data_IF_213366137587
#
_entry.id   IF_213366137587
#
_cell.length_a   1.000
_cell.length_b   1.000
_cell.length_c   1.000
_cell.angle_alpha   90.00
_cell.angle_beta   90.00
_cell.angle_gamma   90.00
#
_symmetry.space_group_name_H-M   'P 1'
#
loop_
_entity.id
_entity.type
_entity.pdbx_description
1 polymer ?
#
# COMPACT_ATOMS: atom_id res chain seq x y z
N UNK A 1 -14.49 18.15 14.36
CA UNK A 1 -14.53 16.98 13.58
C UNK A 1 -12.97 16.54 12.67
N UNK A 2 -12.10 15.50 12.72
CA UNK A 2 -10.94 15.35 11.58
C UNK A 2 -11.97 15.19 10.88
N UNK A 3 -11.42 15.70 9.30
CA UNK A 3 -11.65 14.83 8.48
C UNK A 3 -10.66 12.85 7.59
N UNK A 4 -11.68 12.13 7.63
CA UNK A 4 -11.34 10.88 7.43
C UNK A 4 -10.35 11.38 5.74
N UNK A 5 -9.46 11.53 5.68
CA UNK A 5 -8.70 11.59 4.17
C UNK A 5 -8.07 10.29 3.71
N UNK A 6 -8.01 10.00 2.30
CA UNK A 6 -7.57 9.16 1.43
C UNK A 6 -6.37 9.54 0.86
N UNK A 7 -5.46 8.38 1.65
CA UNK A 7 -3.74 8.20 1.34
C UNK A 7 -3.44 7.54 -0.32
N UNK A 8 -3.03 8.39 -1.26
CA UNK A 8 -2.96 7.48 -2.33
C UNK A 8 -1.06 7.71 -2.98
N UNK A 9 -0.56 6.71 -3.08
CA UNK A 9 0.85 6.71 -3.84
C UNK A 9 1.32 6.43 -4.88
N UNK A 10 1.35 7.67 -6.03
CA UNK A 10 1.29 7.69 -6.94
C UNK A 10 3.13 6.97 -7.92
N UNK A 11 2.90 6.31 -9.06
CA UNK A 11 4.22 5.85 -9.49
C UNK A 11 4.76 6.78 -10.24
N UNK A 12 4.42 7.87 -10.04
CA UNK A 12 5.55 9.35 -10.54
C UNK A 12 5.61 10.59 -9.91
N UNK A 13 6.41 11.47 -10.02
CA UNK A 13 6.44 12.47 -9.26
C UNK A 13 5.66 14.11 -9.99
N UNK A 14 4.53 14.27 -8.96
CA UNK A 14 4.40 15.36 -9.15
C UNK A 14 4.80 17.03 -8.19
N UNK A 15 5.40 17.48 -9.24
CA UNK A 15 6.10 19.25 -8.88
C UNK A 15 5.15 19.95 -8.28
N UNK A 16 3.69 19.72 -8.78
CA UNK A 16 2.65 21.13 -7.65
C UNK A 16 2.92 20.57 -6.06
N UNK A 17 3.53 21.27 -5.29
CA UNK A 17 3.25 20.96 -3.83
C UNK A 17 1.64 21.58 -3.67
N UNK A 18 0.32 21.60 -3.96
CA UNK A 18 -0.45 22.41 -3.50
C UNK A 18 -1.68 21.56 -3.62
N UNK A 19 -3.39 22.63 -3.44
CA UNK A 19 -4.57 21.85 -3.74
C UNK A 19 -4.77 21.49 -4.79
N UNK A 20 -5.17 20.45 -5.18
CA UNK A 20 -6.00 19.53 -7.01
C UNK A 20 -7.07 19.58 -5.97
N UNK A 21 -8.19 19.53 -7.22
CA UNK A 21 -9.56 19.23 -6.89
C UNK A 21 -9.65 17.39 -7.94
N UNK A 22 -8.91 16.48 -6.76
CA UNK A 22 -8.46 15.23 -7.01
C UNK A 22 -9.99 14.48 -7.32
N UNK A 23 -10.85 14.39 -6.40
CA UNK A 23 -12.29 13.74 -6.58
C UNK A 23 -12.62 14.77 -8.22
N UNK A 24 -12.54 15.24 -8.75
CA UNK A 24 -12.92 15.55 -10.09
C UNK A 24 -12.11 14.49 -11.13
N UNK A 25 -10.53 14.52 -11.03
CA UNK A 25 -9.83 14.09 -12.39
C UNK A 25 -9.56 13.03 -12.02
N UNK A 26 -9.43 12.61 -10.65
CA UNK A 26 -8.68 11.42 -10.13
C UNK A 26 -10.00 10.37 -9.84
N UNK A 27 -10.56 9.51 -10.54
CA UNK A 27 -11.94 8.33 -9.94
C UNK A 27 -11.34 6.82 -10.34
N UNK A 28 -11.26 6.59 -8.93
CA UNK A 28 -10.31 5.16 -8.87
C UNK A 28 -11.97 4.35 -9.55
N UNK A 29 -12.16 3.17 -10.18
CA UNK A 29 -13.17 2.52 -10.77
C UNK A 29 -12.88 1.10 -10.18
N UNK A 30 -13.80 0.62 -9.76
CA UNK A 30 -13.78 -1.28 -9.25
C UNK A 30 -13.48 -1.81 -10.83
N UNK A 31 -12.59 -2.66 -10.71
CA UNK A 31 -12.49 -3.54 -11.89
C UNK A 31 -13.09 -4.93 -11.70
N UNK A 32 -14.32 -5.29 -12.44
CA UNK A 32 -15.24 -6.21 -12.09
C UNK A 32 -14.24 -7.63 -12.84
N UNK A 33 -14.09 -8.85 -12.54
CA UNK A 33 -14.12 -10.06 -12.90
C UNK A 33 -12.36 -10.43 -12.18
N UNK A 34 -11.96 -9.24 -12.09
CA UNK A 34 -10.74 -9.05 -11.63
C UNK A 34 -10.73 -10.49 -10.43
N UNK A 35 -10.59 -11.47 -10.05
CA UNK A 35 -10.63 -12.74 -9.78
C UNK A 35 -9.14 -13.53 -9.68
N UNK A 36 -8.55 -13.44 -9.00
CA UNK A 36 -7.53 -13.97 -8.82
C UNK A 36 -7.11 -15.48 -9.28
N UNK A 37 -7.83 -15.80 -9.52
CA UNK A 37 -7.86 -17.94 -9.44
C UNK A 37 -7.98 -17.85 -11.38
N UNK A 38 -7.86 -17.30 -12.08
CA UNK A 38 -7.38 -17.49 -13.39
C UNK A 38 -6.45 -16.75 -14.06
N UNK A 39 -5.60 -16.98 -13.43
CA UNK A 39 -3.95 -16.72 -14.28
C UNK A 39 -2.81 -18.06 -14.29
N UNK A 40 -3.86 -19.08 -14.01
CA UNK A 40 -2.74 -20.42 -13.47
C UNK A 40 -2.98 -21.43 -14.84
N UNK A 41 -4.23 -21.20 -15.62
CA UNK A 41 -4.49 -22.22 -17.01
C UNK A 41 -4.26 -21.61 -18.24
N UNK A 42 -2.94 -21.70 -18.45
CA UNK A 42 -2.19 -22.14 -19.82
C UNK A 42 -0.87 -21.91 -19.96
N UNK A 43 0.21 -22.79 -19.54
CA UNK A 43 1.11 -23.53 -19.87
C UNK A 43 1.18 -25.02 -19.57
N UNK A 44 0.30 -26.21 -21.08
CA UNK A 44 0.66 -27.69 -20.77
C UNK A 44 0.40 -28.30 -21.95
N UNK A 45 1.35 -27.32 -23.13
CA UNK A 45 1.58 -28.21 -24.24
C UNK A 45 2.63 -28.01 -24.54
N UNK A 46 3.91 -28.58 -25.12
CA UNK A 46 4.00 -30.08 -25.54
C UNK A 46 5.45 -30.25 -25.30
N UNK A 47 6.09 -31.63 -25.05
CA UNK A 47 7.39 -31.90 -25.46
C UNK A 47 8.26 -32.71 -24.05
N UNK A 48 7.89 -34.17 -24.54
CA UNK A 48 8.41 -35.22 -23.75
C UNK A 48 9.71 -35.41 -23.74
N UNK A 49 10.29 -36.19 -22.57
CA UNK A 49 11.74 -37.11 -22.34
C UNK A 49 12.22 -37.33 -20.83
N UNK A 50 11.60 -39.19 -21.16
CA UNK A 50 12.17 -40.05 -19.80
C UNK A 50 13.41 -40.03 -19.61
N UNK A 51 13.64 -39.80 -18.17
CA UNK A 51 14.43 -40.65 -17.42
C UNK A 51 14.33 -41.01 -16.41
N UNK A 52 14.21 -42.71 -15.88
CA UNK A 52 14.10 -42.97 -14.70
C UNK A 52 15.85 -43.16 -14.01
N UNK A 53 15.51 -42.88 -12.70
CA UNK A 53 16.28 -43.50 -11.72
C UNK A 53 15.61 -43.87 -10.03
N UNK A 54 16.55 -44.70 -9.65
CA UNK A 54 15.65 -45.23 -8.30
C UNK A 54 15.79 -44.88 -6.92
N UNK A 55 14.85 -44.71 -6.02
CA UNK A 55 15.34 -45.73 -5.10
C UNK A 55 15.62 -44.28 -3.52
N UNK A 56 14.79 -44.84 -2.40
CA UNK A 56 14.82 -44.43 -1.57
C UNK A 56 14.26 -43.54 -0.35
N UNK A 57 12.77 -43.79 -0.03
CA UNK A 57 12.37 -43.52 1.51
C UNK A 57 13.09 -42.18 2.23
N UNK A 58 12.32 -41.04 3.01
CA UNK A 58 11.26 -41.70 4.79
C UNK A 58 10.75 -40.76 5.13
N UNK A 59 9.84 -41.00 5.34
CA UNK A 59 8.42 -40.60 7.01
C UNK A 59 8.64 -39.18 6.36
N UNK A 60 7.08 -38.48 6.76
CA UNK A 60 6.75 -37.88 8.26
C UNK A 60 5.20 -37.22 8.04
N UNK A 61 4.59 -37.68 8.88
CA UNK A 61 2.98 -37.09 8.73
C UNK A 61 2.59 -35.83 8.50
N UNK A 62 1.82 -35.22 7.68
CA UNK A 62 1.16 -34.27 7.53
C UNK A 62 -0.04 -34.14 7.36
N UNK A 63 -0.72 -33.76 8.43
CA UNK A 63 -2.12 -33.33 8.92
C UNK A 63 -2.38 -32.47 9.49
N UNK A 64 -2.39 -31.47 8.58
CA UNK A 64 -3.01 -30.22 9.02
C UNK A 64 -3.60 -29.36 8.02
N UNK A 65 -4.52 -29.75 7.51
CA UNK A 65 -5.83 -29.04 7.27
C UNK A 65 -6.58 -28.01 8.06
N UNK A 66 -5.71 -26.79 7.97
CA UNK A 66 -6.22 -25.66 8.57
C UNK A 66 -7.52 -24.95 7.04
N UNK A 67 -8.62 -25.69 7.74
CA UNK A 67 -9.60 -24.99 7.08
C UNK A 67 -9.80 -24.02 7.48
N UNK A 68 -9.03 -22.41 7.66
CA UNK A 68 -9.14 -20.95 7.46
C UNK A 68 -10.29 -20.54 7.11
N UNK A 69 -11.64 -21.01 6.77
CA UNK A 69 -12.33 -20.05 5.85
C UNK A 69 -12.15 -18.48 6.44
N UNK A 70 -10.96 -18.25 5.78
CA UNK A 70 -10.51 -16.34 5.89
C UNK A 70 -11.76 -16.12 5.09
N UNK A 71 -12.60 -15.58 5.32
CA UNK A 71 -13.63 -14.19 4.24
C UNK A 71 -12.72 -13.75 4.00
N UNK A 72 -12.63 -13.83 2.89
CA UNK A 72 -12.03 -12.95 1.45
C UNK A 72 -13.18 -12.18 1.24
N UNK A 73 -13.16 -10.82 1.96
CA UNK A 73 -13.41 -10.04 1.16
C UNK A 73 -12.29 -9.64 0.34
N UNK A 74 -13.17 -9.77 -1.17
CA UNK A 74 -12.57 -9.77 -3.03
C UNK A 74 -12.07 -8.54 -2.85
N UNK A 75 -10.64 -8.33 -2.44
CA UNK A 75 -10.29 -6.73 -2.01
C UNK A 75 -9.76 -6.60 -4.06
N UNK A 76 -11.02 -6.20 -4.36
CA UNK A 76 -11.26 -5.77 -5.77
C UNK A 76 -10.03 -5.00 -6.58
N UNK A 77 -9.58 -4.92 -7.28
CA UNK A 77 -8.54 -4.11 -8.24
C UNK A 77 -9.34 -3.11 -8.61
N UNK A 78 -8.64 -1.85 -7.99
CA UNK A 78 -8.73 -0.61 -8.86
C UNK A 78 -8.06 0.02 -9.75
N UNK A 79 -8.68 0.67 -10.81
CA UNK A 79 -8.21 1.24 -12.16
C UNK A 79 -8.38 2.79 -12.02
N UNK A 80 -7.62 3.34 -12.24
CA UNK A 80 -7.83 4.70 -12.46
C UNK A 80 -6.41 5.12 -13.68
N UNK A 81 -6.93 6.88 -14.22
CA UNK A 81 -6.23 7.37 -15.49
C UNK A 81 -5.12 8.48 -14.99
N UNK A 82 -4.44 8.46 -15.01
CA UNK A 82 -3.60 9.60 -14.47
C UNK A 82 -2.91 10.14 -15.88
N UNK A 83 -2.90 11.47 -16.59
CA UNK A 83 -2.04 12.25 -17.67
C UNK A 83 -2.21 11.28 -19.23
N UNK A 84 -3.44 10.50 -19.07
CA UNK A 84 -3.57 9.63 -20.68
C UNK A 84 -2.89 8.14 -19.69
N UNK A 85 -2.01 8.09 -18.42
CA UNK A 85 -1.92 6.28 -18.57
C UNK A 85 -2.48 5.75 -17.27
N UNK A 86 -2.82 4.38 -18.17
CA UNK A 86 -3.54 3.55 -17.25
C UNK A 86 -2.96 3.33 -15.53
N UNK A 87 -3.46 3.38 -14.17
CA UNK A 87 -2.66 2.77 -13.37
C UNK A 87 -4.10 2.01 -12.53
N UNK A 88 -3.06 0.61 -12.29
CA UNK A 88 -3.79 -0.02 -11.42
C UNK A 88 -3.83 -0.01 -10.12
N UNK A 89 -4.21 -0.35 -8.85
CA UNK A 89 -4.30 -0.64 -7.17
C UNK A 89 -4.69 -1.53 -6.84
N UNK A 90 -3.99 -2.65 -6.23
CA UNK A 90 -4.13 -4.10 -6.48
C UNK A 90 -5.22 -4.02 -4.78
N UNK A 91 -4.82 -3.48 -3.73
CA UNK A 91 -5.63 -3.68 -2.41
C UNK A 91 -4.94 -2.49 -1.78
N UNK A 92 -5.69 -1.81 -0.81
CA UNK A 92 -5.79 -0.68 0.04
C UNK A 92 -4.56 -1.28 1.28
N UNK A 93 -3.15 -1.28 1.72
CA UNK A 93 -2.73 -1.24 2.20
C UNK A 93 -3.09 -0.92 3.68
N UNK A 94 -4.24 -1.33 4.46
CA UNK A 94 -3.99 -0.76 5.82
C UNK A 94 -3.27 -0.43 7.08
N UNK A 95 -3.31 0.33 7.86
CA UNK A 95 -2.44 0.13 8.92
C UNK A 95 -3.07 -0.52 10.01
N UNK A 96 -1.80 -1.13 10.74
CA UNK A 96 -1.98 -1.62 11.81
C UNK A 96 -3.14 -0.78 12.76
N UNK A 97 -3.97 -1.48 13.34
CA UNK A 97 -5.20 -1.08 14.39
C UNK A 97 -4.45 -0.09 15.48
N UNK A 98 -3.57 -0.22 15.90
CA UNK A 98 -2.96 1.13 16.99
C UNK A 98 -1.98 1.98 16.34
N UNK A 99 -2.28 2.12 15.00
CA UNK A 99 -1.52 3.31 13.94
C UNK A 99 -2.38 3.97 13.29
N UNK A 100 -2.76 5.59 13.39
CA UNK A 100 -3.22 6.14 12.27
C UNK A 100 -2.74 7.19 11.93
N UNK A 101 -2.82 7.26 10.42
CA UNK A 101 -2.04 8.34 9.69
C UNK A 101 -2.40 9.69 9.73
N UNK A 102 -1.45 10.44 9.92
CA UNK A 102 -1.85 12.28 10.04
C UNK A 102 -1.22 12.91 8.93
N UNK A 103 -2.30 13.43 8.40
CA UNK A 103 -1.39 14.18 7.05
C UNK A 103 -1.69 15.72 7.79
N UNK A 104 0.13 16.48 7.43
CA UNK A 104 0.48 17.49 8.47
C UNK A 104 0.78 18.48 7.55
N UNK A 105 0.36 19.82 7.77
CA UNK A 105 0.94 20.99 6.81
C UNK A 105 1.71 21.76 7.94
N UNK A 106 2.99 22.22 7.37
CA UNK A 106 3.81 23.15 7.80
C UNK A 106 3.75 24.57 7.14
N UNK A 107 2.17 25.03 7.59
CA UNK A 107 2.12 26.25 6.60
C UNK A 107 3.03 27.35 7.27
N UNK A 108 4.03 27.76 6.43
CA UNK A 108 4.78 28.59 6.79
C UNK A 108 3.85 30.19 6.58
N UNK A 109 2.84 30.22 6.19
CA UNK A 109 1.97 31.43 6.05
C UNK A 109 1.75 32.50 6.99
N UNK A 110 1.74 31.41 8.49
CA UNK A 110 1.00 32.89 9.98
C UNK A 110 3.12 33.35 10.45
N UNK A 111 4.66 33.00 9.22
CA UNK A 111 5.01 34.51 9.80
C UNK A 111 5.42 35.41 9.15
N UNK A 112 4.17 35.33 8.55
CA UNK A 112 4.66 36.72 7.75
C UNK A 112 3.35 37.99 7.86
N UNK A 113 2.56 37.81 9.20
CA UNK A 113 1.39 38.35 9.58
C UNK A 113 1.65 39.34 10.78
N UNK A 114 2.95 38.70 11.64
CA UNK A 114 3.37 39.48 12.37
C UNK A 114 4.39 40.25 12.70
N UNK A 115 4.40 41.60 12.50
CA UNK A 115 5.04 42.93 12.73
C UNK A 115 6.63 42.57 13.66
N UNK A 116 7.40 43.40 13.19
CA UNK A 116 9.06 43.04 13.97
C UNK A 116 8.54 42.81 14.94
N UNK A 117 8.80 41.93 15.79
CA UNK A 117 9.24 41.42 17.51
C UNK A 117 10.95 40.70 16.79
N UNK A 118 11.71 41.77 17.21
CA UNK A 118 13.08 40.85 17.54
C UNK A 118 12.58 40.04 19.32
N UNK A 119 12.89 38.65 18.56
CA UNK A 119 12.77 38.12 19.84
C UNK A 119 13.35 36.36 19.06
N UNK A 120 14.81 36.17 20.06
CA UNK A 120 15.02 35.49 20.24
C UNK A 120 14.78 34.41 21.42
N UNK A 121 13.79 33.24 20.31
CA UNK A 121 13.67 32.09 21.43
C UNK A 121 12.97 30.73 20.31
N UNK A 122 13.30 30.20 20.57
CA UNK A 122 12.84 28.92 19.45
C UNK A 122 11.85 28.18 20.27
N UNK A 123 10.87 28.89 19.72
CA UNK A 123 9.30 28.78 19.45
C UNK A 123 9.14 27.70 18.39
N UNK A 124 8.24 26.23 18.75
CA UNK A 124 8.11 25.42 17.75
C UNK A 124 7.43 26.17 16.88
N UNK A 125 7.48 25.44 15.44
CA UNK A 125 6.21 26.08 14.28
C UNK A 125 4.95 25.31 15.02
N UNK A 126 3.95 26.14 14.85
CA UNK A 126 2.66 24.84 15.00
C UNK A 126 2.22 24.59 13.79
N UNK A 127 2.28 22.93 14.19
CA UNK A 127 1.98 21.99 12.79
C UNK A 127 0.80 21.96 12.93
N UNK A 128 -0.15 22.06 11.66
CA UNK A 128 -1.60 21.98 11.31
C UNK A 128 -2.01 20.50 10.92
N UNK A 129 -2.51 19.93 11.39
CA UNK A 129 -3.31 18.36 11.13
C UNK A 129 -4.53 18.39 10.57
N UNK A 130 -3.90 18.46 9.00
CA UNK A 130 -5.12 18.39 8.00
C UNK A 130 -5.50 17.17 7.80
N UNK A 131 -5.67 16.31 8.32
CA UNK A 131 -6.75 15.22 8.30
C UNK A 131 -5.63 13.58 8.53
N UNK A 132 -6.58 13.01 8.94
CA UNK A 132 -6.30 11.62 9.10
C UNK A 132 -6.39 10.28 8.57
N UNK A 133 -6.12 9.05 8.17
CA UNK A 133 -5.83 8.21 6.99
C UNK A 133 -5.31 6.64 8.13
N UNK A 134 -6.63 5.83 7.13
CA UNK A 134 -6.26 4.16 7.77
C UNK A 134 -5.38 3.02 6.90
N UNK A 135 -5.24 3.74 6.14
CA UNK A 135 -5.20 2.90 4.78
C UNK A 135 -4.50 3.95 3.91
N UNK A 136 -3.70 3.21 2.72
CA UNK A 136 -2.28 3.46 1.61
C UNK A 136 -2.81 2.83 0.27
N UNK A 137 -3.67 3.63 -0.66
CA UNK A 137 -3.39 2.96 -1.94
C UNK A 137 -2.35 2.84 -2.30
N UNK A 138 -1.34 2.43 -3.02
CA UNK A 138 -0.47 2.50 -3.97
C UNK A 138 -0.76 1.76 -5.33
N UNK A 139 -0.99 2.64 -6.25
CA UNK A 139 -0.74 2.72 -7.48
C UNK A 139 0.40 1.80 -8.31
N UNK A 140 0.08 1.56 -9.51
CA UNK A 140 1.23 1.04 -10.55
C UNK A 140 0.93 1.01 -11.77
N UNK A 141 1.49 1.55 -12.66
CA UNK A 141 1.53 1.64 -14.32
C UNK A 141 0.88 0.30 -14.53
N UNK A 142 0.06 0.18 -15.43
CA UNK A 142 -1.11 -1.12 -16.18
C UNK A 142 -0.04 -1.84 -16.42
N UNK A 143 1.05 -1.00 -17.50
CA UNK A 143 1.82 -1.85 -18.43
C UNK A 143 3.77 -2.53 -17.31
N UNK A 144 3.50 -2.50 -16.17
CA UNK A 144 4.25 -2.82 -14.81
C UNK A 144 3.93 -4.19 -14.12
N UNK A 145 3.25 -4.96 -15.08
CA UNK A 145 2.85 -6.58 -14.39
C UNK A 145 3.77 -7.16 -13.45
N UNK A 146 5.01 -6.31 -13.77
CA UNK A 146 6.14 -7.10 -12.08
C UNK A 146 5.99 -6.57 -10.92
N UNK A 147 5.82 -4.89 -11.01
CA UNK A 147 5.03 -4.44 -9.74
C UNK A 147 4.26 -4.96 -8.69
N UNK A 148 2.91 -5.37 -10.46
CA UNK A 148 1.69 -5.47 -9.41
C UNK A 148 2.09 -7.17 -8.75
N UNK A 149 2.68 -7.98 -9.49
CA UNK A 149 2.83 -9.19 -9.28
C UNK A 149 3.74 -8.98 -7.67
N UNK A 150 4.63 -8.47 -7.59
CA UNK A 150 5.53 -8.07 -6.30
C UNK A 150 4.49 -7.40 -5.65
N UNK A 151 3.48 -6.76 -5.47
CA UNK A 151 2.48 -6.12 -4.72
C UNK A 151 1.86 -6.98 -4.26
N UNK A 152 1.37 -7.99 -4.71
CA UNK A 152 0.28 -9.17 -5.06
C UNK A 152 1.23 -10.05 -3.84
N UNK A 153 2.34 -10.23 -4.46
CA UNK A 153 2.98 -10.94 -2.97
C UNK A 153 3.53 -10.10 -1.64
N UNK A 154 2.14 -10.20 -0.59
CA UNK A 154 2.36 -9.72 0.71
C UNK A 154 3.45 -8.58 0.86
N UNK A 155 3.19 -7.56 0.99
CA UNK A 155 4.00 -6.28 1.58
C UNK A 155 5.37 -6.13 0.92
N UNK A 156 5.47 -6.45 -0.13
CA UNK A 156 6.55 -5.99 -1.33
C UNK A 156 6.01 -4.50 -1.49
N UNK A 157 5.54 -4.08 -1.98
CA UNK A 157 5.06 -2.47 -1.81
C UNK A 157 5.83 -1.73 -1.20
N UNK A 158 5.87 -0.10 -1.21
CA UNK A 158 6.46 0.57 -0.28
C UNK A 158 5.49 0.89 1.23
N UNK A 159 3.90 0.94 0.77
CA UNK A 159 2.86 0.80 1.87
C UNK A 159 3.49 -0.60 2.44
N UNK A 160 3.79 -1.42 2.27
CA UNK A 160 3.62 -3.17 2.93
C UNK A 160 5.13 -3.22 4.28
N UNK A 161 5.81 -2.82 2.80
CA UNK A 161 7.06 -3.03 4.09
C UNK A 161 7.45 -2.07 5.12
N UNK A 162 6.04 -0.51 4.83
CA UNK A 162 6.30 -0.11 5.86
C UNK A 162 5.41 -0.03 7.00
N UNK A 163 4.61 -0.72 6.67
CA UNK A 163 3.80 -1.98 7.77
C UNK A 163 4.57 -2.51 8.59
N UNK A 164 5.22 -3.22 7.97
CA UNK A 164 6.01 -4.56 8.11
C UNK A 164 6.98 -3.91 8.94
N UNK A 165 7.99 -2.61 8.88
CA UNK A 165 8.67 -1.96 9.51
C UNK A 165 7.74 -1.86 10.98
N UNK A 166 6.56 -1.22 11.05
CA UNK A 166 6.12 -0.49 12.02
C UNK A 166 6.31 -1.75 13.04
N UNK A 167 5.62 -3.41 12.88
CA UNK A 167 5.69 -4.57 13.63
C UNK A 167 6.77 -4.63 14.18
N UNK A 168 8.06 -4.82 13.38
CA UNK A 168 9.47 -4.58 14.00
C UNK A 168 9.95 -3.73 15.06
N UNK A 169 9.70 -2.74 14.45
CA UNK A 169 9.97 -1.62 15.71
C UNK A 169 9.35 -1.08 16.85
N UNK A 170 8.11 -1.69 16.78
CA UNK A 170 7.31 -2.45 17.90
C UNK A 170 8.04 -3.33 18.75
N UNK A 171 8.41 -4.08 18.19
CA UNK A 171 9.05 -5.14 18.80
C UNK A 171 9.98 -5.54 19.58
N UNK A 172 10.86 -4.25 18.92
CA UNK A 172 12.10 -4.27 19.11
C UNK A 172 11.88 -3.28 20.30
N UNK A 173 11.44 -2.68 20.72
CA UNK A 173 10.86 -1.27 21.81
C UNK A 173 10.09 -1.21 22.46
N UNK A 174 9.87 -2.92 22.77
CA UNK A 174 8.63 -3.32 24.03
C UNK A 174 9.78 -3.66 25.06
N UNK A 175 9.74 -3.27 26.37
CA UNK A 175 10.85 -3.41 27.47
C UNK A 175 10.70 -4.52 27.80
N UNK A 176 12.26 -5.61 28.00
CA UNK A 176 12.08 -6.58 28.68
C UNK A 176 11.52 -6.45 29.78
N UNK A 177 10.65 -7.18 30.18
CA UNK A 177 10.40 -7.61 31.37
C UNK A 177 11.63 -8.72 32.47
#
# INVERSE_FOLDING_TARGET
MSSTAECHLLPCDIEYGGNAPVHIYFRPTAVEGASSDEAAAKQSESGGGNNKTETAATNADADNTSTGTSSQDSAGVLAAQLRGRGLLCLQPTALPTSVVGTVVSTDNATRMAGGAAQGSGGGGGVELVGGTFTSIHEWHHEHDVRSLKRAELKGSGVAGRTVEWMEVARSVHDPIE
#
